data_IF_485218522130
#
_entry.id   IF_485218522130
#
_cell.length_a   1.000
_cell.length_b   1.000
_cell.length_c   1.000
_cell.angle_alpha   90.00
_cell.angle_beta   90.00
_cell.angle_gamma   90.00
#
_symmetry.space_group_name_H-M   'P 1'
#
loop_
_entity.id
_entity.type
_entity.pdbx_description
1 polymer ?
#
# COMPACT_ATOMS: atom_id res chain seq x y z
N UNK A 1 67.17 -4.34 7.90
CA UNK A 1 65.34 -4.70 7.33
C UNK A 1 65.13 -3.85 6.46
N UNK A 2 65.13 -4.36 4.83
CA UNK A 2 64.83 -3.55 4.03
C UNK A 2 63.36 -3.85 3.89
N UNK A 3 62.34 -3.05 3.44
CA UNK A 3 60.98 -3.04 2.80
C UNK A 3 60.55 -1.71 1.91
N UNK A 4 59.88 -2.06 1.30
CA UNK A 4 59.49 -1.50 0.17
C UNK A 4 57.51 -0.85 0.01
N UNK A 5 57.61 0.18 0.42
CA UNK A 5 56.04 1.36 0.25
C UNK A 5 55.33 1.01 -1.02
N UNK A 6 54.96 0.66 -1.27
CA UNK A 6 54.21 1.15 -2.94
C UNK A 6 52.39 1.80 -2.84
N UNK A 7 52.06 3.11 -3.24
CA UNK A 7 50.73 3.62 -2.51
C UNK A 7 50.00 2.64 -3.84
N UNK A 8 49.05 2.82 -3.21
CA UNK A 8 47.67 1.89 -4.37
C UNK A 8 46.77 2.97 -4.40
N UNK A 9 46.74 3.09 -5.99
CA UNK A 9 45.59 3.81 -6.32
C UNK A 9 44.60 3.34 -7.32
N UNK A 10 43.44 3.63 -7.10
CA UNK A 10 42.46 3.54 -8.02
C UNK A 10 42.17 4.60 -8.68
N UNK A 11 42.67 4.27 -10.28
CA UNK A 11 42.98 5.95 -11.40
C UNK A 11 43.30 6.92 -10.43
N UNK A 12 42.50 7.66 -10.49
CA UNK A 12 43.74 8.88 -9.52
C UNK A 12 43.27 9.47 -7.95
N UNK A 13 43.05 8.16 -7.64
CA UNK A 13 41.99 8.52 -6.11
C UNK A 13 43.46 7.25 -5.28
N UNK A 14 43.81 7.67 -4.13
CA UNK A 14 44.90 6.90 -3.33
C UNK A 14 43.71 5.79 -2.50
N UNK A 15 44.19 5.03 -2.30
CA UNK A 15 43.20 3.63 -1.76
C UNK A 15 44.52 3.27 -0.66
N UNK A 16 45.58 3.63 -0.33
CA UNK A 16 46.30 2.87 0.85
C UNK A 16 47.90 2.61 0.23
N UNK A 17 48.47 1.57 0.78
CA UNK A 17 49.58 1.55 0.41
C UNK A 17 50.26 0.23 0.97
N UNK A 18 50.87 -0.19 -0.24
CA UNK A 18 51.45 -2.08 0.18
C UNK A 18 52.83 -1.82 0.34
N UNK A 19 52.70 -2.11 1.51
CA UNK A 19 54.02 -2.67 2.31
C UNK A 19 54.69 -4.02 2.24
N UNK A 20 55.38 -4.21 1.58
CA UNK A 20 56.33 -5.69 1.14
C UNK A 20 57.25 -5.56 1.84
N UNK A 21 57.75 -6.70 2.86
CA UNK A 21 59.05 -6.72 3.53
C UNK A 21 59.39 -8.31 3.75
N UNK A 22 60.93 -8.74 3.51
CA UNK A 22 61.20 -9.92 3.81
C UNK A 22 62.64 -10.05 4.96
N UNK A 23 62.81 -11.28 5.34
CA UNK A 23 64.11 -10.89 6.38
C UNK A 23 65.18 -11.31 5.25
N UNK A 24 65.42 -11.62 3.88
CA UNK A 24 66.11 -11.88 3.19
C UNK A 24 66.35 -10.29 1.88
N UNK A 25 65.81 -9.22 2.51
CA UNK A 25 66.25 -8.81 1.46
C UNK A 25 67.13 -8.01 1.18
N UNK A 26 67.64 -7.77 -0.23
CA UNK A 26 69.08 -6.64 -0.59
C UNK A 26 68.00 -5.57 -0.85
N UNK A 27 69.01 -4.45 -1.28
CA UNK A 27 68.43 -3.28 -1.53
C UNK A 27 67.78 -3.57 -3.24
N UNK A 28 66.97 -3.20 -3.38
CA UNK A 28 65.25 -3.51 -4.30
C UNK A 28 65.94 -2.97 -5.39
N UNK A 29 66.20 -3.97 -6.61
CA UNK A 29 66.37 -3.51 -8.05
C UNK A 29 65.11 -2.63 -8.79
N UNK A 30 65.41 -1.77 -9.65
CA UNK A 30 64.66 -1.12 -10.30
C UNK A 30 63.11 -1.60 -10.62
N UNK A 31 63.43 -3.15 -11.20
CA UNK A 31 62.77 -3.96 -11.63
C UNK A 31 61.89 -4.16 -11.04
N UNK A 32 62.18 -4.34 -10.00
CA UNK A 32 61.26 -5.00 -8.98
C UNK A 32 60.71 -4.02 -8.01
N UNK A 33 60.49 -2.97 -7.97
CA UNK A 33 60.21 -1.75 -7.78
C UNK A 33 59.10 -1.37 -8.71
N UNK A 34 59.33 -2.06 -10.04
CA UNK A 34 58.62 -1.73 -11.31
C UNK A 34 57.40 -2.64 -11.12
N UNK A 35 57.55 -3.57 -10.64
CA UNK A 35 56.52 -4.98 -10.69
C UNK A 35 56.01 -4.67 -9.63
N UNK A 36 56.18 -4.33 -8.33
CA UNK A 36 55.31 -3.84 -7.20
C UNK A 36 54.53 -2.64 -7.80
N UNK A 37 54.85 -1.61 -8.46
CA UNK A 37 53.79 -0.63 -8.98
C UNK A 37 53.03 -1.43 -9.41
N UNK A 38 52.99 -2.26 -10.27
CA UNK A 38 52.09 -2.81 -11.34
C UNK A 38 51.04 -3.79 -10.46
N UNK A 39 51.53 -4.42 -9.45
CA UNK A 39 51.10 -5.22 -8.75
C UNK A 39 50.22 -4.49 -7.96
N UNK A 40 50.13 -2.75 -7.35
CA UNK A 40 49.66 -1.70 -6.99
C UNK A 40 48.94 -1.34 -7.54
N UNK A 41 48.73 -0.99 -8.66
CA UNK A 41 47.74 -0.62 -10.07
C UNK A 41 46.64 -1.28 -10.00
N UNK A 42 47.04 -2.81 -10.21
CA UNK A 42 46.00 -4.15 -10.21
C UNK A 42 45.11 -4.33 -9.06
N UNK A 43 45.67 -4.62 -7.84
CA UNK A 43 45.32 -4.20 -6.45
C UNK A 43 44.10 -2.91 -6.66
N UNK A 44 44.90 -1.69 -6.84
CA UNK A 44 43.99 -0.77 -7.07
C UNK A 44 42.61 -0.75 -8.02
N UNK A 45 43.09 -1.78 -9.28
CA UNK A 45 41.66 -1.67 -9.99
C UNK A 45 40.71 -2.95 -9.37
N UNK A 46 41.13 -4.06 -8.98
CA UNK A 46 40.40 -4.81 -8.28
C UNK A 46 39.34 -4.65 -7.13
N UNK A 47 39.98 -3.55 -6.22
CA UNK A 47 39.32 -3.29 -4.90
C UNK A 47 38.83 -2.27 -5.59
N UNK A 48 38.41 -0.69 -6.73
CA UNK A 48 37.31 -0.33 -7.30
C UNK A 48 36.66 -0.85 -7.99
N UNK A 49 36.64 -2.49 -8.85
CA UNK A 49 35.65 -3.16 -9.15
C UNK A 49 34.68 -3.59 -8.51
N UNK A 50 35.44 -4.22 -7.19
CA UNK A 50 34.93 -4.99 -6.01
C UNK A 50 33.32 -3.89 -5.44
N UNK A 51 34.53 -2.59 -5.52
CA UNK A 51 33.85 -1.40 -4.88
C UNK A 51 31.95 -1.21 -5.59
N UNK A 52 32.40 -0.91 -6.83
CA UNK A 52 31.03 -0.78 -8.05
C UNK A 52 30.59 -1.94 -7.97
N UNK A 53 30.93 -3.15 -8.08
CA UNK A 53 30.19 -3.83 -8.26
C UNK A 53 29.30 -4.22 -6.85
N UNK A 54 29.68 -3.80 -5.43
CA UNK A 54 29.17 -4.14 -4.36
C UNK A 54 27.52 -2.94 -4.57
N UNK A 55 28.10 -1.67 -4.99
CA UNK A 55 27.08 -0.72 -5.35
C UNK A 55 26.03 -0.56 -6.26
N UNK A 56 26.53 -1.69 -7.02
CA UNK A 56 25.57 -1.82 -7.82
C UNK A 56 24.64 -3.61 -7.66
N UNK A 57 24.76 -4.16 -7.09
CA UNK A 57 23.72 -5.01 -6.12
C UNK A 57 23.31 -4.40 -5.42
N UNK A 58 23.54 -3.60 -4.34
CA UNK A 58 22.11 -2.95 -3.42
C UNK A 58 21.33 -2.15 -4.12
N UNK A 59 22.12 -1.42 -5.10
CA UNK A 59 20.94 -0.39 -5.71
C UNK A 59 19.82 -1.40 -6.39
N UNK A 60 20.54 -2.55 -7.30
CA UNK A 60 19.84 -3.04 -8.22
C UNK A 60 18.61 -4.13 -7.16
N UNK A 61 18.85 -4.53 -5.75
CA UNK A 61 18.24 -5.06 -4.97
C UNK A 61 16.97 -4.47 -4.51
N UNK A 62 17.58 -3.04 -4.17
CA UNK A 62 16.54 -1.92 -3.55
C UNK A 62 15.03 -1.55 -5.12
N UNK A 63 16.13 -1.47 -6.19
CA UNK A 63 14.95 -1.37 -7.19
C UNK A 63 14.12 -2.46 -7.71
N UNK A 64 14.64 -3.30 -7.36
CA UNK A 64 13.84 -4.96 -7.75
C UNK A 64 12.52 -4.92 -5.83
N UNK A 65 12.99 -4.70 -4.86
CA UNK A 65 11.83 -4.72 -3.68
C UNK A 65 10.83 -4.00 -4.29
N UNK A 66 11.29 -2.53 -4.48
CA UNK A 66 9.78 -1.42 -4.68
C UNK A 66 9.21 -1.97 -6.10
N UNK A 67 9.80 -2.83 -7.27
CA UNK A 67 9.19 -3.25 -8.35
C UNK A 67 8.05 -4.60 -7.68
N UNK A 68 8.89 -5.42 -6.75
CA UNK A 68 8.10 -6.34 -6.74
C UNK A 68 6.95 -5.95 -5.38
N UNK A 69 7.35 -5.26 -4.61
CA UNK A 69 5.97 -4.23 -4.03
C UNK A 69 4.81 -3.70 -4.60
N UNK A 70 5.54 -3.06 -5.63
CA UNK A 70 4.47 -1.86 -6.71
C UNK A 70 3.55 -2.74 -7.77
N UNK A 71 4.24 -4.43 -7.67
CA UNK A 71 3.59 -5.26 -7.90
C UNK A 71 2.37 -6.09 -7.67
N UNK A 72 2.71 -6.26 -6.20
CA UNK A 72 1.59 -6.96 -4.96
C UNK A 72 0.28 -5.92 -4.64
N UNK A 73 1.35 -4.50 -4.83
CA UNK A 73 0.24 -3.46 -4.48
C UNK A 73 -1.01 -3.57 -5.72
N UNK A 74 0.01 -3.59 -6.66
CA UNK A 74 -1.52 -3.23 -7.77
C UNK A 74 -2.53 -4.78 -8.02
N UNK A 75 -1.80 -5.88 -7.47
CA UNK A 75 -2.51 -7.47 -7.63
C UNK A 75 -3.67 -6.95 -6.70
N UNK A 76 -3.12 -6.87 -5.27
CA UNK A 76 -4.31 -6.45 -4.26
C UNK A 76 -5.39 -5.49 -4.40
N UNK A 77 -5.09 -4.80 -5.34
CA UNK A 77 -5.92 -3.82 -5.60
C UNK A 77 -7.30 -4.09 -6.33
N UNK A 78 -6.49 -4.61 -7.71
CA UNK A 78 -7.74 -5.32 -8.60
C UNK A 78 -8.43 -6.25 -7.71
N UNK A 79 -7.92 -6.99 -7.01
CA UNK A 79 -8.41 -8.20 -5.82
C UNK A 79 -9.92 -7.15 -5.41
N UNK A 80 -9.30 -6.08 -4.52
CA UNK A 80 -10.69 -5.11 -3.52
C UNK A 80 -11.65 -4.88 -5.29
N UNK A 81 -11.46 -4.46 -5.47
CA UNK A 81 -12.49 -3.93 -6.65
C UNK A 81 -13.12 -5.13 -7.44
N UNK A 82 -12.53 -5.94 -7.66
CA UNK A 82 -13.28 -7.25 -8.33
C UNK A 82 -14.09 -7.81 -6.39
N UNK A 83 -13.82 -7.71 -5.51
CA UNK A 83 -14.74 -8.28 -4.38
C UNK A 83 -15.77 -6.91 -4.37
N UNK A 84 -15.51 -6.03 -4.13
CA UNK A 84 -16.83 -5.49 -4.18
C UNK A 84 -17.76 -5.13 -5.26
N UNK A 85 -17.03 -5.31 -6.68
CA UNK A 85 -17.89 -5.48 -7.64
C UNK A 85 -19.27 -7.07 -7.78
N UNK A 86 -18.02 -7.98 -7.30
CA UNK A 86 -18.94 -9.32 -6.99
C UNK A 86 -19.96 -9.56 -5.55
N UNK A 87 -19.41 -8.37 -4.61
CA UNK A 87 -21.16 -8.37 -3.64
C UNK A 87 -22.08 -7.76 -4.34
N UNK A 88 -21.30 -6.37 -5.16
CA UNK A 88 -23.04 -6.09 -6.06
C UNK A 88 -23.69 -6.40 -6.78
N UNK A 89 -22.64 -7.52 -7.64
CA UNK A 89 -23.54 -8.47 -8.58
C UNK A 89 -24.21 -9.62 -7.56
N UNK A 90 -23.99 -9.77 -6.65
CA UNK A 90 -24.54 -10.61 -5.43
C UNK A 90 -26.06 -10.14 -4.54
N UNK A 91 -25.68 -8.64 -4.47
CA UNK A 91 -27.11 -8.34 -4.17
C UNK A 91 -27.92 -7.88 -5.18
N UNK A 92 -27.51 -7.35 -6.11
CA UNK A 92 -28.65 -7.08 -7.26
C UNK A 92 -29.24 -8.69 -7.64
N UNK A 93 -28.52 -9.47 -7.40
CA UNK A 93 -29.25 -10.89 -7.80
C UNK A 93 -29.82 -11.83 -6.37
N UNK A 94 -29.56 -11.19 -5.45
CA UNK A 94 -30.38 -11.49 -4.06
C UNK A 94 -31.94 -10.06 -4.05
N UNK A 95 -31.89 -9.79 -4.49
CA UNK A 95 -32.80 -8.39 -4.43
C UNK A 95 -33.59 -8.84 -5.51
N UNK A 96 -33.34 -9.21 -6.86
CA UNK A 96 -34.48 -10.14 -7.76
C UNK A 96 -35.21 -11.09 -6.86
N UNK A 97 -34.41 -12.36 -6.21
CA UNK A 97 -35.13 -13.21 -5.60
C UNK A 97 -36.48 -12.51 -4.64
N UNK A 98 -35.93 -11.87 -3.95
CA UNK A 98 -37.09 -11.43 -3.03
C UNK A 98 -37.56 -10.33 -3.07
N UNK A 99 -37.47 -9.41 -3.93
CA UNK A 99 -39.17 -8.37 -4.88
C UNK A 99 -39.25 -8.80 -5.88
N UNK A 100 -40.66 -9.25 -5.43
CA UNK A 100 -41.88 -9.33 -6.67
C UNK A 100 -41.81 -7.77 -7.13
N UNK A 101 -41.41 -6.97 -7.77
CA UNK A 101 -41.63 -6.21 -9.21
C UNK A 101 -40.86 -5.05 -8.41
N UNK A 102 -39.65 -4.88 -7.71
CA UNK A 102 -38.77 -3.91 -7.67
C UNK A 102 -37.45 -4.31 -8.38
N UNK A 103 -36.69 -3.75 -9.01
CA UNK A 103 -35.78 -4.35 -9.63
C UNK A 103 -34.35 -3.14 -9.54
N UNK A 104 -33.43 -3.63 -8.22
CA UNK A 104 -32.88 -3.02 -7.26
C UNK A 104 -31.47 -3.09 -8.37
N UNK A 105 -30.90 -1.42 -8.44
CA UNK A 105 -29.98 -1.18 -9.54
C UNK A 105 -28.83 -0.78 -8.88
N UNK A 106 -27.93 -1.44 -8.71
CA UNK A 106 -26.66 -0.98 -7.96
C UNK A 106 -25.72 -0.28 -8.55
N UNK A 107 -25.04 0.52 -8.60
CA UNK A 107 -24.50 1.43 -9.79
C UNK A 107 -22.50 1.55 -9.16
N UNK A 108 -21.76 0.79 -9.37
CA UNK A 108 -20.19 0.92 -8.40
C UNK A 108 -19.24 1.47 -9.70
N UNK A 109 -18.73 2.35 -8.85
CA UNK A 109 -18.05 3.49 -9.63
C UNK A 109 -16.68 3.56 -8.44
N UNK A 110 -16.00 2.87 -9.64
CA UNK A 110 -14.08 3.24 -8.70
C UNK A 110 -13.17 4.10 -10.08
N UNK A 111 -12.08 5.26 -9.72
CA UNK A 111 -11.90 5.69 -10.66
C UNK A 111 -10.45 4.79 -11.27
N UNK A 112 -10.52 4.66 -12.61
CA UNK A 112 -9.03 3.83 -13.27
C UNK A 112 -7.74 3.85 -12.47
N UNK A 113 -7.82 5.05 -12.81
CA UNK A 113 -5.97 5.74 -12.18
C UNK A 113 -6.22 6.07 -10.28
N UNK A 114 -7.46 5.40 -9.88
CA UNK A 114 -6.98 5.05 -8.10
C UNK A 114 -6.04 4.31 -8.01
N UNK A 115 -5.04 4.42 -7.32
CA UNK A 115 -3.65 3.75 -7.03
C UNK A 115 -3.48 4.08 -5.48
N UNK A 116 -3.78 2.88 -4.58
CA UNK A 116 -3.96 2.28 -3.20
C UNK A 116 -2.32 2.24 -2.83
N UNK A 117 -1.94 3.37 -1.96
CA UNK A 117 -0.03 2.93 -1.57
C UNK A 117 -0.04 1.72 -0.66
N UNK A 118 1.05 1.33 -1.07
CA UNK A 118 1.47 0.25 -0.19
C UNK A 118 1.55 -0.54 1.01
N UNK A 119 0.64 -1.43 1.43
CA UNK A 119 0.37 -2.26 2.84
C UNK A 119 -0.59 -1.17 3.67
N UNK A 120 -1.54 -1.64 2.80
CA UNK A 120 -2.68 -1.44 3.61
C UNK A 120 -3.82 -2.29 3.76
N UNK A 121 -3.89 -3.68 3.85
CA UNK A 121 -4.77 -4.94 4.06
C UNK A 121 -6.25 -4.31 4.67
N UNK A 122 -5.40 -3.65 6.05
CA UNK A 122 -6.56 -3.42 6.90
C UNK A 122 -7.16 -2.10 6.58
N UNK A 123 -6.94 -1.34 5.59
CA UNK A 123 -7.41 -0.19 4.85
C UNK A 123 -8.88 -1.06 4.10
N UNK A 124 -7.89 -1.78 3.04
CA UNK A 124 -8.98 -2.66 2.03
C UNK A 124 -9.89 -3.80 2.75
N UNK A 125 -9.66 -4.31 4.04
CA UNK A 125 -10.60 -5.40 4.84
C UNK A 125 -11.59 -4.38 5.68
N UNK A 126 -11.41 -3.09 6.14
CA UNK A 126 -11.64 -2.51 6.29
C UNK A 126 -12.82 -1.23 5.52
N UNK A 127 -12.71 -0.67 4.65
CA UNK A 127 -13.03 -0.57 3.17
C UNK A 127 -14.23 -1.36 3.17
N UNK A 128 -14.48 -2.95 2.67
CA UNK A 128 -14.85 -3.83 2.23
C UNK A 128 -16.12 -4.36 3.26
N UNK A 129 -15.75 -4.61 4.29
CA UNK A 129 -16.45 -4.46 5.28
C UNK A 129 -17.47 -3.42 5.45
N UNK A 130 -16.75 -2.24 5.48
CA UNK A 130 -18.04 -0.73 5.43
C UNK A 130 -18.96 -1.58 4.40
N UNK A 131 -18.48 -0.91 3.24
CA UNK A 131 -19.26 -1.18 1.84
C UNK A 131 -20.13 -2.15 2.16
N UNK A 132 -20.18 -3.54 2.59
CA UNK A 132 -20.80 -5.02 2.65
C UNK A 132 -22.03 -4.22 3.56
N UNK A 133 -21.84 -4.11 4.64
CA UNK A 133 -22.38 -2.99 5.38
C UNK A 133 -23.14 -2.19 5.71
N UNK A 134 -23.38 -0.98 4.94
CA UNK A 134 -23.77 -0.31 4.13
C UNK A 134 -24.98 -0.41 3.17
N UNK A 135 -24.36 -1.45 2.17
CA UNK A 135 -25.26 -1.76 0.89
C UNK A 135 -26.40 -3.35 1.58
N UNK A 136 -25.50 -3.83 2.57
CA UNK A 136 -26.87 -4.59 3.83
C UNK A 136 -27.80 -3.75 3.98
N UNK A 137 -27.38 -2.24 4.77
CA UNK A 137 -28.82 -1.87 4.94
C UNK A 137 -29.22 -1.40 4.11
N UNK A 138 -28.91 -0.50 3.19
CA UNK A 138 -29.93 -0.27 1.53
C UNK A 138 -30.94 -1.24 1.18
N UNK A 139 -30.16 -2.47 1.35
CA UNK A 139 -31.22 -3.94 0.55
C UNK A 139 -32.37 -4.12 1.85
N UNK A 140 -31.19 -4.34 3.30
CA UNK A 140 -32.69 -5.09 3.95
C UNK A 140 -33.61 -4.08 4.78
N UNK A 141 -33.22 -3.14 5.02
CA UNK A 141 -33.52 -1.86 5.83
C UNK A 141 -34.76 -0.55 5.41
N UNK A 142 -33.48 -0.04 4.14
CA UNK A 142 -34.22 0.89 3.43
C UNK A 142 -35.09 0.55 2.35
N UNK A 143 -35.16 -0.91 1.73
CA UNK A 143 -36.31 -1.01 0.81
C UNK A 143 -35.97 -0.15 -1.00
N UNK A 144 -34.09 0.18 -0.64
CA UNK A 144 -33.51 0.71 -1.73
C UNK A 144 -33.79 0.44 -3.00
N UNK A 145 -34.10 1.08 -4.01
CA UNK A 145 -34.28 0.90 -5.49
C UNK A 145 -33.16 1.03 -6.31
N UNK A 146 -32.40 2.31 -6.31
CA UNK A 146 -31.09 2.57 -6.39
C UNK A 146 -29.39 2.75 -5.55
N UNK A 147 -28.75 2.03 -5.67
CA UNK A 147 -27.88 2.58 -4.84
C UNK A 147 -26.66 3.09 -5.54
N UNK A 148 -26.46 4.18 -5.09
CA UNK A 148 -24.71 4.32 -5.46
C UNK A 148 -23.44 3.91 -4.55
N UNK A 149 -22.38 3.02 -5.20
CA UNK A 149 -21.38 3.35 -4.36
C UNK A 149 -20.33 4.11 -5.12
N UNK A 150 -19.27 4.44 -4.74
CA UNK A 150 -17.95 5.43 -5.08
C UNK A 150 -16.71 5.58 -4.31
N UNK A 151 -16.08 4.43 -4.69
CA UNK A 151 -14.73 4.66 -4.19
C UNK A 151 -14.00 5.69 -4.96
N UNK A 152 -13.30 6.09 -4.21
CA UNK A 152 -12.34 7.52 -4.46
C UNK A 152 -10.97 7.62 -3.46
N UNK A 153 -10.09 8.58 -4.06
CA UNK A 153 -8.94 9.01 -3.06
C UNK A 153 -8.08 9.15 -3.87
N UNK A 154 -6.97 9.69 -2.80
CA UNK A 154 -5.40 10.57 -3.57
C UNK A 154 -4.58 9.64 -2.78
N UNK A 155 -2.93 10.74 -2.77
CA UNK A 155 -2.00 10.04 -1.65
C UNK A 155 -2.02 10.71 -0.43
N UNK A 156 -3.58 10.97 0.20
CA UNK A 156 -3.72 10.96 1.53
C UNK A 156 -4.47 10.40 2.18
N UNK A 157 -5.54 10.56 1.32
CA UNK A 157 -7.23 9.26 1.85
C UNK A 157 -7.55 8.77 1.05
N UNK A 158 -8.41 7.41 1.50
CA UNK A 158 -9.58 7.01 0.61
C UNK A 158 -10.94 7.36 0.79
N UNK A 159 -11.80 7.60 0.40
CA UNK A 159 -13.10 7.80 0.19
C UNK A 159 -13.62 6.67 -0.43
N UNK A 160 -14.82 6.39 0.63
CA UNK A 160 -15.97 5.36 0.32
C UNK A 160 -17.22 6.04 0.45
N UNK A 161 -17.84 6.27 -0.72
CA UNK A 161 -19.26 6.71 -0.76
C UNK A 161 -20.11 5.59 -1.04
N UNK A 162 -21.46 5.45 -0.13
CA UNK A 162 -22.18 4.50 -0.63
C UNK A 162 -23.72 5.12 -0.12
N UNK A 163 -24.54 5.61 -1.29
CA UNK A 163 -26.14 6.41 -1.65
C UNK A 163 -27.12 5.41 -1.90
N UNK A 164 -27.81 5.45 -1.01
CA UNK A 164 -29.09 4.80 -1.26
C UNK A 164 -30.51 5.71 -1.54
N UNK A 165 -31.31 5.36 -2.66
CA UNK A 165 -32.99 5.82 -2.28
C UNK A 165 -33.91 5.64 -1.38
N UNK A 166 -33.60 4.78 -0.85
CA UNK A 166 -34.52 4.22 0.77
C UNK A 166 -35.08 4.92 1.16
N UNK A 167 -35.85 4.28 2.51
CA UNK A 167 -36.58 5.52 2.96
C UNK A 167 -36.18 6.07 4.40
N UNK A 168 -34.15 6.30 4.52
CA UNK A 168 -33.97 6.30 5.32
C UNK A 168 -34.47 6.44 6.68
N UNK A 169 -33.53 6.97 7.59
CA UNK A 169 -33.65 6.57 9.16
C UNK A 169 -32.97 8.30 9.78
N UNK A 170 -33.63 8.01 11.11
CA UNK A 170 -33.22 9.18 12.02
C UNK A 170 -32.16 8.57 12.19
N UNK A 171 -31.29 9.34 12.86
CA UNK A 171 -29.69 9.07 13.07
C UNK A 171 -29.62 8.83 14.62
N UNK A 172 -30.22 10.09 15.69
CA UNK A 172 -30.13 10.47 16.93
C UNK A 172 -31.12 9.02 17.30
N UNK A 173 -32.57 8.84 16.86
CA UNK A 173 -33.14 8.10 17.11
C UNK A 173 -32.19 6.66 17.38
N UNK A 174 -32.07 6.40 16.49
CA UNK A 174 -30.95 5.01 15.88
C UNK A 174 -29.77 4.47 17.18
N UNK A 175 -29.00 5.53 17.50
CA UNK A 175 -28.40 5.56 18.20
C UNK A 175 -28.76 5.56 19.71
N UNK A 176 -29.90 5.97 20.40
CA UNK A 176 -30.70 5.65 21.68
C UNK A 176 -31.23 4.66 21.98
N UNK A 177 -31.85 3.59 21.19
CA UNK A 177 -32.83 3.04 21.13
C UNK A 177 -31.99 1.40 21.39
N UNK A 178 -30.98 1.60 22.77
CA UNK A 178 -30.20 0.60 22.69
C UNK A 178 -30.73 -0.84 23.32
N UNK A 179 -31.35 -1.60 21.87
CA UNK A 179 -32.01 -3.03 22.37
C UNK A 179 -30.82 -3.61 21.68
N UNK A 180 -30.86 -4.44 22.17
CA UNK A 180 -29.80 -5.82 21.64
C UNK A 180 -29.98 -6.20 20.38
N UNK A 181 -29.14 -5.78 19.60
CA UNK A 181 -29.56 -6.36 18.14
C UNK A 181 -29.68 -5.49 16.86
N UNK A 182 -30.12 -4.02 16.82
CA UNK A 182 -30.34 -3.55 15.30
C UNK A 182 -29.81 -2.75 14.99
N UNK A 183 -28.45 -2.09 15.80
CA UNK A 183 -27.39 -1.49 16.16
C UNK A 183 -25.96 -1.54 15.62
N UNK A 184 -26.18 -2.82 15.89
CA UNK A 184 -24.29 -3.18 15.29
C UNK A 184 -23.88 -2.89 14.22
N UNK A 185 -24.90 -2.74 13.06
CA UNK A 185 -24.27 -2.11 11.62
C UNK A 185 -23.60 -1.04 12.12
N UNK A 186 -24.13 -0.02 12.30
CA UNK A 186 -23.57 1.38 12.54
C UNK A 186 -22.73 1.75 13.44
N UNK A 187 -22.67 1.06 13.99
CA UNK A 187 -21.72 0.47 15.49
C UNK A 187 -20.32 0.46 14.91
N UNK A 188 -20.50 -0.94 14.49
CA UNK A 188 -19.42 -1.65 13.94
C UNK A 188 -18.76 -0.82 12.65
N UNK A 189 -19.62 0.19 11.85
CA UNK A 189 -19.09 0.61 10.84
C UNK A 189 -18.09 1.87 11.70
N UNK A 190 -18.64 2.31 12.45
CA UNK A 190 -17.93 3.49 13.38
C UNK A 190 -16.59 3.32 13.89
N UNK A 191 -16.73 2.16 14.91
CA UNK A 191 -15.56 1.69 15.40
C UNK A 191 -14.00 1.07 14.04
N UNK A 192 -14.94 0.19 13.27
CA UNK A 192 -14.03 -0.08 12.22
C UNK A 192 -13.40 1.13 11.45
N UNK A 193 -14.13 2.51 11.16
CA UNK A 193 -13.19 3.94 10.64
C UNK A 193 -12.72 4.31 11.55
N UNK A 194 -13.01 4.44 12.84
CA UNK A 194 -12.16 4.95 14.16
C UNK A 194 -10.90 3.74 14.08
N UNK A 195 -10.48 2.49 13.89
CA UNK A 195 -9.78 2.05 14.07
C UNK A 195 -8.83 1.99 12.93
N UNK A 196 -9.27 2.70 11.92
CA UNK A 196 -8.25 3.32 10.62
C UNK A 196 -7.61 4.80 10.87
N UNK A 197 -7.94 5.27 12.27
CA UNK A 197 -7.87 6.60 12.45
C UNK A 197 -8.46 7.48 10.96
N UNK A 198 -9.43 6.83 10.72
CA UNK A 198 -10.73 7.86 9.32
C UNK A 198 -11.63 8.56 10.04
N UNK A 199 -13.00 8.88 9.67
CA UNK A 199 -13.88 9.67 9.59
C UNK A 199 -15.70 8.93 9.19
N UNK A 200 -15.79 8.81 9.93
CA UNK A 200 -17.67 8.35 9.17
C UNK A 200 -18.34 9.44 9.37
N UNK A 201 -19.12 9.37 8.40
CA UNK A 201 -20.85 11.06 7.87
C UNK A 201 -21.29 9.71 7.99
N UNK A 202 -22.83 9.98 8.30
CA UNK A 202 -23.78 9.44 7.68
C UNK A 202 -24.88 10.67 7.74
N UNK A 203 -25.54 11.09 6.33
CA UNK A 203 -26.30 12.05 6.78
C UNK A 203 -27.72 10.70 5.67
N UNK A 204 -28.69 11.02 6.46
CA UNK A 204 -30.25 10.27 6.10
C UNK A 204 -31.37 11.12 6.67
N UNK A 205 -32.66 11.54 5.79
CA UNK A 205 -33.65 11.56 6.18
C UNK A 205 -34.68 10.59 5.66
N UNK A 206 -35.60 10.84 6.59
CA UNK A 206 -37.17 9.89 6.49
C UNK A 206 -37.88 10.16 4.99
N UNK A 207 -37.45 9.44 4.16
CA UNK A 207 -38.05 9.33 2.86
C UNK A 207 -36.82 9.64 1.08
N UNK A 208 -36.09 10.27 1.93
CA UNK A 208 -34.47 10.68 1.34
C UNK A 208 -33.78 10.22 1.03
N UNK A 209 -33.51 8.92 1.51
CA UNK A 209 -32.54 8.04 1.75
C UNK A 209 -31.35 8.38 2.58
N UNK A 210 -30.61 7.08 2.00
CA UNK A 210 -29.31 7.15 3.21
C UNK A 210 -28.12 7.52 2.46
N UNK A 211 -26.92 8.98 2.85
CA UNK A 211 -26.22 8.97 2.17
C UNK A 211 -24.32 8.71 3.48
N UNK A 212 -24.17 8.06 3.44
CA UNK A 212 -22.83 7.18 3.88
C UNK A 212 -21.22 7.64 3.44
N UNK A 213 -20.15 8.13 3.90
CA UNK A 213 -18.91 8.68 3.93
C UNK A 213 -18.01 8.31 4.47
N UNK A 214 -17.16 7.45 4.42
CA UNK A 214 -16.24 6.85 5.57
C UNK A 214 -15.15 6.94 4.46
N UNK A 215 -13.82 8.19 5.24
CA UNK A 215 -13.18 8.88 5.03
C UNK A 215 -11.59 8.37 5.76
N UNK A 216 -11.02 7.80 4.95
CA UNK A 216 -9.65 6.64 6.18
C UNK A 216 -8.78 7.35 5.89
N UNK A 217 -7.62 7.84 6.23
CA UNK A 217 -5.97 8.03 6.14
C UNK A 217 -5.61 7.28 5.11
N UNK A 218 -4.65 7.26 4.72
CA UNK A 218 -3.60 6.29 4.10
C UNK A 218 -1.85 6.16 4.88
N UNK A 219 -1.96 7.33 5.42
CA UNK A 219 -0.68 7.42 6.80
C UNK A 219 -1.08 7.03 7.83
N UNK A 220 -0.74 5.33 8.01
CA UNK A 220 -0.21 5.34 9.05
C UNK A 220 0.41 5.49 9.56
N UNK A 221 0.86 6.53 10.64
CA UNK A 221 1.67 7.16 11.19
C UNK A 221 3.13 6.38 11.31
N UNK A 222 3.79 6.83 10.59
CA UNK A 222 5.50 5.89 10.13
C UNK A 222 5.71 5.17 11.86
N UNK A 223 6.20 3.91 12.06
CA UNK A 223 7.20 3.40 12.70
C UNK A 223 7.35 1.97 12.26
#
# INVERSE_FOLDING_TARGET
RFHASVPIYASATPLGVLNVASEDWRELLPEELQLLHIIGDQIGLAIQRARLSAEHTVAAARLATIEERNRLAREIHDTLAQGLAAITLQLEALAQQDCEGAELTVQFSCPPDLTFPQHSTRLEVGIYRIAQEALANACKHAGAQHIEMMLTGDNEYVELVVQDDGRGFDPDRVTKISGEGQHFGLTGMSERVKLLEGTLSIESELGAGTRIVARVPYRGKGQ
#
